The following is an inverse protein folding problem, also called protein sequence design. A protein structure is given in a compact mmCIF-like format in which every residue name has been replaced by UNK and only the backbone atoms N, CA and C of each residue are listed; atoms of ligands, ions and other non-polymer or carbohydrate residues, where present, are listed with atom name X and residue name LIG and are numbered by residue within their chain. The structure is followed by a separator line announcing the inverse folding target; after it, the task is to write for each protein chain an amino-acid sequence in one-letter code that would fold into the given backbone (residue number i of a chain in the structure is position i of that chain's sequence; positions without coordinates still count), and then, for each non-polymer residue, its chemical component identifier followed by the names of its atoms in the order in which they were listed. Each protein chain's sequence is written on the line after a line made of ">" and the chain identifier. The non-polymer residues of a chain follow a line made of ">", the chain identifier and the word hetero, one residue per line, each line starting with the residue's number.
data_IF_359441645172
#
_entry.id   IF_359441645172
#
_cell.length_a   1.000
_cell.length_b   1.000
_cell.length_c   1.000
_cell.angle_alpha   90.00
_cell.angle_beta   90.00
_cell.angle_gamma   90.00
#
_symmetry.space_group_name_H-M   'P 1'
#
loop_
_entity.id
_entity.type
_entity.pdbx_description
1 polymer ?
#
# COMPACT_ATOMS: atom_id res chain seq x y z
N UNK A 1 11.14 -7.62 -27.37
CA UNK A 1 11.25 -7.70 -25.79
C UNK A 1 10.52 -8.48 -25.09
N UNK A 2 11.01 -9.73 -24.39
CA UNK A 2 10.14 -10.85 -24.04
C UNK A 2 10.14 -10.01 -22.51
N UNK A 3 9.08 -10.10 -21.34
CA UNK A 3 9.48 -9.75 -20.13
C UNK A 3 8.65 -11.12 -19.12
N UNK A 4 9.36 -11.69 -18.45
CA UNK A 4 9.13 -12.82 -17.97
C UNK A 4 8.19 -12.33 -16.37
N UNK A 5 8.16 -11.09 -16.13
CA UNK A 5 6.92 -10.72 -15.41
C UNK A 5 6.47 -9.48 -16.16
N UNK A 6 5.26 -8.99 -15.10
CA UNK A 6 4.71 -7.81 -15.52
C UNK A 6 5.53 -6.59 -14.87
N UNK A 7 5.52 -5.84 -16.46
CA UNK A 7 6.18 -4.46 -16.21
C UNK A 7 5.26 -3.82 -15.38
N UNK A 8 6.04 -2.59 -14.53
CA UNK A 8 5.57 -1.45 -14.24
C UNK A 8 4.84 -0.19 -15.21
N UNK A 9 3.51 -0.01 -14.96
CA UNK A 9 3.27 1.34 -15.58
C UNK A 9 2.56 0.20 -16.84
N UNK A 10 2.34 -0.72 -17.18
CA UNK A 10 1.92 -1.07 -18.28
C UNK A 10 0.12 -0.98 -17.48
N UNK A 11 -1.06 -0.49 -18.41
CA UNK A 11 -2.44 -0.57 -18.21
C UNK A 11 -2.86 -1.91 -17.36
N UNK A 12 -2.35 -3.37 -17.81
CA UNK A 12 -3.06 -4.19 -17.33
C UNK A 12 -2.39 -4.72 -16.09
N UNK A 13 -1.43 -3.81 -15.44
CA UNK A 13 -0.58 -4.51 -14.50
C UNK A 13 -1.45 -4.02 -13.31
N UNK A 14 -2.00 -3.41 -13.12
CA UNK A 14 -2.85 -2.66 -12.00
C UNK A 14 -4.23 -4.14 -11.86
N UNK A 15 -4.63 -4.43 -12.97
CA UNK A 15 -5.75 -4.91 -12.87
C UNK A 15 -5.49 -6.39 -12.58
N UNK A 16 -4.26 -6.99 -13.23
CA UNK A 16 -3.29 -8.26 -12.76
C UNK A 16 -2.72 -8.09 -10.85
N UNK A 17 -2.90 -7.25 -11.22
CA UNK A 17 -2.09 -7.03 -9.44
C UNK A 17 -3.62 -7.28 -8.51
N UNK A 18 -4.80 -6.40 -8.62
CA UNK A 18 -5.73 -6.58 -7.87
C UNK A 18 -6.76 -8.01 -7.98
N UNK A 19 -6.42 -8.70 -9.08
CA UNK A 19 -6.65 -10.00 -9.39
C UNK A 19 -6.48 -10.94 -8.84
N UNK A 20 -4.62 -10.67 -8.65
CA UNK A 20 -3.67 -11.69 -7.90
C UNK A 20 -4.03 -11.41 -6.10
N UNK A 21 -4.21 -9.96 -5.61
CA UNK A 21 -4.44 -10.05 -4.47
C UNK A 21 -6.15 -10.89 -3.71
N UNK A 22 -6.77 -10.35 -4.91
CA UNK A 22 -8.28 -11.46 -4.89
C UNK A 22 -7.85 -12.79 -4.70
N UNK A 23 -6.93 -13.37 -5.20
CA UNK A 23 -7.01 -14.65 -5.72
C UNK A 23 -5.72 -15.48 -5.03
N UNK A 24 -5.20 -14.90 -3.79
CA UNK A 24 -4.42 -14.98 -2.81
C UNK A 24 -4.64 -15.15 -1.37
N UNK A 25 -6.01 -13.71 -1.22
CA UNK A 25 -6.35 -13.53 0.10
C UNK A 25 -7.80 -13.51 0.29
N UNK A 26 -8.17 -14.98 -0.08
CA UNK A 26 -9.39 -15.83 -0.23
C UNK A 26 -9.61 -15.54 1.46
N UNK A 27 -10.28 -14.74 1.67
CA UNK A 27 -10.45 -14.32 3.12
C UNK A 27 -11.40 -12.99 3.36
N UNK A 28 -11.79 -12.74 4.59
CA UNK A 28 -12.38 -11.54 5.06
C UNK A 28 -12.25 -10.17 6.28
N UNK A 29 -12.11 -9.11 5.69
CA UNK A 29 -11.48 -8.04 6.40
C UNK A 29 -11.40 -6.42 5.94
N UNK A 30 -10.90 -5.23 6.51
CA UNK A 30 -11.20 -4.04 6.96
C UNK A 30 -9.84 -4.03 5.55
N UNK A 31 -9.09 -4.12 5.92
CA UNK A 31 -7.74 -3.98 5.39
C UNK A 31 -7.60 -4.59 4.14
N UNK A 32 -8.23 -5.69 3.43
CA UNK A 32 -8.37 -6.26 2.10
C UNK A 32 -9.42 -5.38 1.41
N UNK A 33 -10.53 -4.92 2.14
CA UNK A 33 -11.65 -4.19 1.53
C UNK A 33 -10.54 -2.56 1.36
N UNK A 34 -10.10 -2.25 1.75
CA UNK A 34 -8.92 -1.11 1.36
C UNK A 34 -8.12 -1.58 0.76
N UNK A 35 -7.28 -2.88 0.21
CA UNK A 35 -6.45 -2.97 -0.71
C UNK A 35 -7.48 -3.48 -2.04
N UNK A 36 -8.65 -3.79 -1.93
CA UNK A 36 -9.31 -4.07 -2.99
C UNK A 36 -9.64 -2.94 -3.84
N UNK A 37 -10.53 -1.68 -2.73
CA UNK A 37 -10.99 -0.49 -3.37
C UNK A 37 -10.45 0.74 -3.06
N UNK A 38 -9.20 0.67 -2.66
CA UNK A 38 -8.23 1.93 -2.87
C UNK A 38 -6.85 1.21 -3.18
N UNK A 39 -6.23 0.69 -3.58
CA UNK A 39 -5.28 0.78 -4.26
C UNK A 39 -5.58 1.03 -5.90
N UNK A 40 -4.39 2.56 -5.85
CA UNK A 40 -4.78 2.88 -7.46
C UNK A 40 -3.07 2.31 -8.32
N UNK A 41 -3.36 1.53 -8.94
CA UNK A 41 -1.70 0.83 -9.48
C UNK A 41 -1.46 0.46 -8.80
N UNK A 42 -0.55 0.85 -7.80
CA UNK A 42 0.79 0.49 -7.02
C UNK A 42 0.19 1.11 -5.61
N UNK A 43 0.02 1.94 -5.27
CA UNK A 43 -0.34 2.56 -4.50
C UNK A 43 -1.70 2.59 -3.91
N UNK A 44 -1.28 1.96 -2.30
CA UNK A 44 -2.55 2.29 -1.27
C UNK A 44 -3.09 3.32 -0.97
N UNK A 45 -4.00 3.88 -1.34
CA UNK A 45 -4.33 4.90 -0.40
C UNK A 45 -5.53 4.55 0.69
N UNK A 46 -5.16 5.28 2.12
CA UNK A 46 -6.10 4.87 3.26
C UNK A 46 -6.00 5.31 4.25
N UNK A 47 -7.04 5.78 4.99
CA UNK A 47 -6.84 6.66 5.97
C UNK A 47 -8.30 6.12 7.04
N UNK A 48 -7.98 6.33 8.49
CA UNK A 48 -8.95 6.52 9.47
C UNK A 48 -9.28 7.77 10.12
N UNK A 49 -9.89 8.05 11.19
CA UNK A 49 -10.17 9.34 11.53
C UNK A 49 -8.96 8.72 12.85
N UNK A 50 -8.70 7.70 13.60
CA UNK A 50 -7.92 7.36 14.63
C UNK A 50 -6.37 6.93 14.13
N UNK A 51 -5.44 7.47 14.70
CA UNK A 51 -4.46 7.37 14.20
C UNK A 51 -3.54 6.12 14.35
N UNK A 52 -4.16 5.03 15.81
CA UNK A 52 -3.78 3.98 15.45
C UNK A 52 -4.57 2.84 15.05
N UNK A 53 -5.24 3.23 14.57
CA UNK A 53 -6.38 2.51 13.46
C UNK A 53 -5.78 1.88 12.36
N UNK A 54 -5.31 3.36 11.27
CA UNK A 54 -4.64 3.58 10.33
C UNK A 54 -3.43 2.99 10.19
N UNK A 55 -2.51 3.24 11.80
CA UNK A 55 -1.39 2.23 11.94
C UNK A 55 -1.59 0.61 11.96
N UNK A 56 -2.59 0.09 12.32
CA UNK A 56 -2.97 -1.69 12.49
C UNK A 56 -3.43 -1.49 11.16
N UNK A 57 -4.26 -1.07 10.11
CA UNK A 57 -4.54 -0.88 9.03
C UNK A 57 -3.48 -1.33 8.26
N UNK A 58 -2.45 0.00 8.18
CA UNK A 58 -0.94 -0.23 7.39
C UNK A 58 -0.43 -1.92 7.94
N UNK A 59 -0.43 -1.95 9.00
CA UNK A 59 0.52 -3.16 9.50
C UNK A 59 -0.13 -4.53 9.05
N UNK A 60 -1.47 -4.40 8.87
CA UNK A 60 -2.21 -5.57 8.69
C UNK A 60 -2.40 -5.58 6.83
N UNK A 61 -2.56 -4.76 5.80
CA UNK A 61 -2.03 -4.30 5.03
C UNK A 61 -0.82 -5.03 3.82
N UNK A 62 0.11 -4.15 5.11
CA UNK A 62 1.90 -4.82 4.72
C UNK A 62 2.19 -6.39 4.76
N UNK A 63 1.14 -7.26 5.90
CA UNK A 63 1.10 -8.58 6.49
C UNK A 63 0.57 -8.78 4.48
N UNK A 64 -0.63 -8.67 4.36
CA UNK A 64 -1.55 -9.12 3.24
C UNK A 64 -0.92 -8.63 2.00
N UNK A 65 0.26 -8.02 1.72
CA UNK A 65 0.56 -7.62 0.52
C UNK A 65 1.99 -8.75 0.72
N UNK A 66 2.76 -8.78 1.45
CA UNK A 66 3.77 -9.83 1.48
C UNK A 66 3.64 -11.41 1.80
N UNK A 67 2.65 -11.54 1.93
CA UNK A 67 1.63 -13.10 1.69
C UNK A 67 1.67 -13.27 0.36
N UNK A 68 0.82 -12.35 -0.47
CA UNK A 68 1.49 -12.04 -2.02
C UNK A 68 2.11 -12.13 -2.80
N UNK A 69 3.39 -11.92 -2.13
CA UNK A 69 4.78 -11.70 -2.26
C UNK A 69 4.93 -10.57 -2.62
N UNK A 70 4.43 -9.38 -2.43
CA UNK A 70 4.90 -8.09 -2.97
C UNK A 70 5.16 -7.34 -1.69
N UNK A 71 5.94 -6.14 -1.76
CA UNK A 71 6.26 -5.15 -0.73
C UNK A 71 6.50 -4.08 -1.08
N UNK A 72 5.55 -3.38 0.06
CA UNK A 72 5.39 -1.97 -0.01
C UNK A 72 6.70 -1.17 -0.20
N UNK A 73 7.24 -0.24 -1.25
CA UNK A 73 8.46 -0.13 -1.88
C UNK A 73 8.13 1.94 -0.66
N UNK A 74 7.02 2.17 -0.35
CA UNK A 74 7.35 3.70 -0.11
C UNK A 74 6.13 4.41 0.45
N UNK A 75 5.81 4.83 1.75
CA UNK A 75 4.65 5.23 2.31
C UNK A 75 4.50 6.76 2.81
N UNK A 76 3.36 7.39 2.63
CA UNK A 76 3.53 8.76 3.99
C UNK A 76 2.16 9.20 4.14
N UNK A 77 1.79 9.36 5.65
CA UNK A 77 0.40 10.19 6.35
C UNK A 77 0.97 11.38 6.12
N UNK A 78 -0.45 12.09 6.47
CA UNK A 78 -0.69 13.07 6.79
C UNK A 78 -0.55 13.46 8.37
N UNK A 79 -0.61 12.59 8.75
CA UNK A 79 -0.32 12.18 10.59
C UNK A 79 1.16 12.19 10.44
N UNK A 80 2.15 13.06 11.50
CA UNK A 80 3.21 13.14 11.94
C UNK A 80 3.55 11.65 12.82
N UNK A 81 2.30 11.72 14.23
CA UNK A 81 2.09 10.24 15.14
C UNK A 81 2.16 9.06 14.33
N UNK A 82 1.53 8.84 13.11
CA UNK A 82 1.25 7.94 12.51
C UNK A 82 2.83 7.26 11.50
N UNK A 83 3.42 8.39 10.51
CA UNK A 83 4.45 8.46 9.65
C UNK A 83 5.42 8.00 11.20
N UNK A 84 5.97 8.41 12.12
CA UNK A 84 6.85 8.47 13.17
C UNK A 84 6.98 6.72 14.26
N UNK A 85 5.40 6.15 14.29
CA UNK A 85 5.15 5.09 14.61
C UNK A 85 6.03 3.90 13.42
N UNK A 86 5.13 4.25 12.28
CA UNK A 86 5.71 3.14 11.53
C UNK A 86 6.89 3.11 11.19
N UNK A 87 7.78 4.81 10.77
CA UNK A 87 9.27 5.10 11.18
C UNK A 87 10.30 3.55 11.64
N UNK A 88 9.60 3.71 12.94
CA UNK A 88 10.09 3.08 14.18
C UNK A 88 10.19 1.55 14.06
N UNK A 89 9.07 1.40 13.31
CA UNK A 89 8.69 -0.22 12.94
C UNK A 89 9.74 -0.30 11.77
N UNK A 90 9.75 -0.31 10.66
CA UNK A 90 10.00 -0.77 9.60
C UNK A 90 10.83 0.29 8.60
N UNK A 91 11.95 1.50 9.50
CA UNK A 91 12.92 1.96 9.43
C UNK A 91 12.86 2.92 7.67
N UNK A 92 13.50 3.52 7.94
CA UNK A 92 14.05 5.05 7.06
C UNK A 92 13.91 4.89 5.47
N UNK A 93 14.13 3.13 5.31
CA UNK A 93 13.27 3.36 3.29
C UNK A 93 12.75 3.37 2.64
N UNK A 94 11.48 3.08 3.74
CA UNK A 94 9.98 3.56 3.00
C UNK A 94 9.45 4.23 3.69
N UNK A 95 9.82 5.49 4.44
CA UNK A 95 8.70 6.82 4.86
C UNK A 95 9.93 8.38 4.47
N UNK A 96 8.89 8.95 3.53
CA UNK A 96 9.61 9.95 3.28
C UNK A 96 8.83 11.05 3.89
N UNK A 97 9.00 11.63 4.68
CA UNK A 97 7.80 12.36 5.66
C UNK A 97 7.85 13.95 5.18
N UNK A 98 8.78 14.44 4.27
CA UNK A 98 8.81 15.89 3.17
C UNK A 98 7.80 15.76 2.02
N UNK A 99 7.83 14.37 1.34
CA UNK A 99 7.53 14.38 -0.33
C UNK A 99 6.26 13.62 -0.53
N UNK A 100 5.00 13.94 0.10
CA UNK A 100 3.78 13.56 -0.29
C UNK A 100 3.80 14.13 -1.92
N UNK A 101 4.00 13.66 -2.90
CA UNK A 101 3.72 13.58 -4.54
C UNK A 101 1.88 13.75 -5.31
N UNK A 102 1.52 14.58 -4.81
CA UNK A 102 0.02 14.21 -4.57
C UNK A 102 -0.32 14.90 -6.23
N UNK A 103 -0.82 13.83 -7.06
CA UNK A 103 -0.94 14.92 -8.56
C UNK A 103 -1.93 15.50 -8.57
N UNK A 104 -1.65 16.83 -9.36
CA UNK A 104 -2.53 17.90 -8.96
C UNK A 104 -2.67 18.98 -8.60
N UNK A 105 -1.53 18.87 -7.16
CA UNK A 105 -2.07 19.73 -6.33
C UNK A 105 -0.31 20.45 -6.58
N UNK A 106 -0.34 21.85 -6.55
CA UNK A 106 0.68 22.25 -7.18
C UNK A 106 1.29 23.54 -5.74
#
# INVERSE_FOLDING_TARGET
>A
MKFKRVPFGNNSSSFLLNATIKHHLAGSGIALTELEENLYVDDLLTGDDVEEEVCKLFRQSKTIMNRAGMSFAKGASSSKMVTQTLFKEFGSKHLDVDSVKILGLT
#
